data_IF_945967674924
#
_entry.id   IF_945967674924
#
_cell.length_a   1.000
_cell.length_b   1.000
_cell.length_c   1.000
_cell.angle_alpha   90.00
_cell.angle_beta   90.00
_cell.angle_gamma   90.00
#
_symmetry.space_group_name_H-M   'P 1'
#
loop_
_entity.id
_entity.type
_entity.pdbx_description
1 polymer ?
#
# COMPACT_ATOMS: atom_id res chain seq x y z
N UNK A 1 -3.29 -11.45 26.29
CA UNK A 1 -3.62 -9.99 25.22
C UNK A 1 -2.87 -9.44 25.24
N UNK A 2 -2.19 -8.76 24.15
CA UNK A 2 -1.51 -7.96 23.63
C UNK A 2 -1.78 -6.40 23.98
N UNK A 3 -1.30 -5.72 23.92
CA UNK A 3 -1.27 -4.17 24.20
C UNK A 3 -2.31 -3.57 23.48
N UNK A 4 -1.78 -4.00 22.08
CA UNK A 4 -2.35 -3.70 20.50
C UNK A 4 -3.75 -4.44 20.55
N UNK A 5 -4.00 -5.71 21.13
CA UNK A 5 -5.12 -6.24 21.01
C UNK A 5 -6.31 -5.37 21.80
N UNK A 6 -5.84 -5.02 22.87
CA UNK A 6 -6.85 -4.07 24.33
C UNK A 6 -6.58 -2.75 23.84
N UNK A 7 -5.71 -1.77 23.37
CA UNK A 7 -5.81 -0.60 23.59
C UNK A 7 -5.98 -0.20 22.65
N UNK A 8 -5.38 -0.81 21.01
CA UNK A 8 -5.43 -0.48 19.40
C UNK A 8 -6.51 -0.89 19.01
N UNK A 9 -6.42 -2.24 18.58
CA UNK A 9 -7.09 -3.02 17.37
C UNK A 9 -8.38 -2.61 17.72
N UNK A 10 -9.50 -2.36 18.79
CA UNK A 10 -10.78 -2.03 19.11
C UNK A 10 -10.93 -0.58 18.37
N UNK A 11 -10.38 -0.20 17.72
CA UNK A 11 -10.43 1.45 16.91
C UNK A 11 -9.66 1.02 15.92
N UNK A 12 -8.97 0.31 15.37
CA UNK A 12 -8.65 -0.37 14.12
C UNK A 12 -9.74 -1.28 13.41
N UNK A 13 -10.17 -2.22 13.79
CA UNK A 13 -11.28 -3.01 13.17
C UNK A 13 -12.10 -2.57 12.33
N UNK A 14 -12.80 -1.92 12.58
CA UNK A 14 -14.11 -1.27 11.40
C UNK A 14 -13.41 -1.28 10.19
N UNK A 15 -12.04 -0.57 10.04
CA UNK A 15 -11.58 -0.03 8.73
C UNK A 15 -11.14 -1.60 7.99
N UNK A 16 -10.48 -2.46 8.68
CA UNK A 16 -10.16 -3.72 8.29
C UNK A 16 -11.03 -4.70 8.15
N UNK A 17 -12.30 -4.22 8.74
CA UNK A 17 -13.46 -5.22 8.32
C UNK A 17 -14.22 -4.98 6.62
N UNK A 18 -13.67 -3.93 6.22
CA UNK A 18 -14.03 -3.15 4.70
C UNK A 18 -13.04 -4.04 3.78
N UNK A 19 -12.04 -4.72 4.05
CA UNK A 19 -11.05 -5.50 3.63
C UNK A 19 -12.21 -6.84 2.74
N UNK A 20 -13.19 -7.37 3.22
CA UNK A 20 -14.04 -7.95 3.01
C UNK A 20 -15.10 -7.59 2.40
N UNK A 21 -15.51 -6.22 2.66
CA UNK A 21 -16.80 -5.80 1.86
C UNK A 21 -16.53 -4.62 0.86
N UNK A 22 -15.00 -4.24 0.85
CA UNK A 22 -15.05 -3.16 -0.60
C UNK A 22 -15.34 -3.32 -1.78
N UNK A 23 -15.50 -2.71 -2.19
CA UNK A 23 -16.15 -3.28 -3.91
C UNK A 23 -14.92 -3.59 -4.95
N UNK A 24 -13.86 -2.97 -4.83
CA UNK A 24 -13.17 -3.27 -5.29
C UNK A 24 -12.15 -4.15 -4.92
N UNK A 25 -11.99 -4.79 -3.97
CA UNK A 25 -11.18 -5.74 -3.42
C UNK A 25 -12.28 -7.06 -3.96
N UNK A 26 -13.86 -7.01 -3.52
CA UNK A 26 -14.51 -8.04 -4.18
C UNK A 26 -14.24 -8.39 -5.72
N UNK A 27 -14.22 -7.45 -6.57
CA UNK A 27 -14.23 -7.41 -7.55
C UNK A 27 -12.64 -8.13 -8.22
N UNK A 28 -11.73 -7.39 -7.74
CA UNK A 28 -10.15 -8.06 -7.93
C UNK A 28 -10.03 -9.98 -7.65
N UNK A 29 -10.93 -9.79 -6.39
CA UNK A 29 -11.09 -11.49 -5.99
C UNK A 29 -12.23 -12.12 -6.82
N UNK A 30 -13.11 -11.78 -7.55
CA UNK A 30 -14.19 -12.03 -8.35
C UNK A 30 -13.96 -13.52 -9.44
N UNK A 31 -14.42 -14.43 -9.48
CA UNK A 31 -13.94 -15.36 -10.56
C UNK A 31 -14.01 -14.91 -12.09
N UNK A 32 -15.40 -14.11 -12.18
CA UNK A 32 -15.44 -12.92 -13.19
C UNK A 32 -14.72 -12.30 -13.50
N UNK A 33 -13.90 -11.86 -13.13
CA UNK A 33 -13.44 -10.54 -13.22
C UNK A 33 -12.46 -10.63 -14.75
N UNK A 34 -12.43 -9.81 -15.43
CA UNK A 34 -11.64 -9.89 -16.98
C UNK A 34 -10.40 -9.91 -17.05
N UNK A 35 -9.66 -11.12 -17.87
CA UNK A 35 -8.40 -10.81 -18.41
C UNK A 35 -7.61 -9.53 -18.40
N UNK A 36 -8.04 -8.92 -19.07
CA UNK A 36 -7.51 -7.51 -19.39
C UNK A 36 -8.05 -6.47 -18.35
N UNK A 37 -9.36 -6.75 -17.61
CA UNK A 37 -9.32 -5.78 -16.59
C UNK A 37 -8.43 -5.74 -15.64
N UNK A 38 -8.34 -7.26 -15.17
CA UNK A 38 -7.02 -7.41 -14.49
C UNK A 38 -5.69 -7.03 -14.32
N UNK A 39 -5.29 -7.35 -15.76
CA UNK A 39 -4.29 -6.54 -16.37
C UNK A 39 -3.79 -5.31 -16.71
N UNK A 40 -5.08 -4.32 -16.54
CA UNK A 40 -5.32 -3.02 -16.56
C UNK A 40 -4.67 -2.33 -16.00
N UNK A 41 -5.76 -2.99 -14.38
CA UNK A 41 -5.66 -2.95 -13.34
C UNK A 41 -4.19 -2.74 -12.48
N UNK A 42 -3.52 -3.60 -12.79
CA UNK A 42 -1.96 -4.03 -12.23
C UNK A 42 -1.15 -3.50 -12.86
N UNK A 43 -1.21 -2.34 -14.17
CA UNK A 43 -0.81 -1.59 -14.83
C UNK A 43 -0.52 -0.50 -14.37
N UNK A 44 -2.49 0.09 -13.62
CA UNK A 44 -2.33 1.54 -13.15
C UNK A 44 -1.83 1.20 -11.74
N UNK A 45 -2.15 -0.18 -10.45
CA UNK A 45 -1.30 -0.11 -9.49
C UNK A 45 0.76 0.30 -9.47
N UNK A 46 0.46 -0.17 -10.29
CA UNK A 46 2.33 -0.36 -10.37
C UNK A 46 3.12 0.86 -10.14
N UNK A 47 1.69 1.50 -11.68
CA UNK A 47 2.22 2.81 -12.35
C UNK A 47 2.22 3.89 -11.27
N UNK A 48 0.89 4.00 -10.26
CA UNK A 48 0.70 4.80 -9.65
C UNK A 48 1.47 4.68 -7.75
N UNK A 49 1.85 3.12 -8.20
CA UNK A 49 2.43 2.82 -6.74
C UNK A 49 3.96 3.66 -6.61
N UNK A 50 4.58 4.02 -7.60
CA UNK A 50 5.43 4.69 -7.01
C UNK A 50 6.01 5.96 -6.59
N UNK A 51 4.39 6.61 -6.78
CA UNK A 51 4.21 8.13 -5.54
C UNK A 51 3.80 7.59 -4.48
N UNK A 52 3.15 6.53 -3.79
CA UNK A 52 3.00 5.50 -2.59
C UNK A 52 4.20 5.26 -1.85
N UNK A 53 5.58 4.74 -2.51
CA UNK A 53 6.48 4.32 -2.13
C UNK A 53 7.51 4.81 -1.79
N UNK A 54 7.62 6.14 -2.70
CA UNK A 54 8.72 6.72 -3.12
C UNK A 54 9.80 7.44 -1.99
N UNK A 55 8.38 8.00 -0.79
CA UNK A 55 8.77 9.06 0.59
C UNK A 55 9.17 8.04 1.27
N UNK A 56 8.47 6.53 1.39
CA UNK A 56 8.51 5.37 2.67
C UNK A 56 9.99 5.33 3.23
N UNK A 57 11.11 5.36 2.69
CA UNK A 57 12.40 6.03 3.40
C UNK A 57 12.19 7.21 4.28
N UNK A 58 12.29 8.09 3.14
CA UNK A 58 12.38 9.52 4.35
C UNK A 58 11.06 9.53 5.37
N UNK A 59 10.02 8.81 5.59
CA UNK A 59 8.58 8.80 6.48
C UNK A 59 9.53 8.02 7.51
N UNK A 60 10.23 7.05 7.20
CA UNK A 60 10.37 6.24 8.34
C UNK A 60 11.75 6.76 9.37
N UNK A 61 12.55 7.56 8.35
CA UNK A 61 13.62 8.16 8.79
C UNK A 61 13.24 9.15 10.11
N UNK A 62 12.37 9.85 9.28
CA UNK A 62 11.81 11.08 9.79
C UNK A 62 11.35 11.13 11.41
N UNK A 63 10.21 9.93 11.35
CA UNK A 63 9.60 9.63 12.75
C UNK A 63 10.55 8.94 13.28
N UNK A 64 12.05 8.59 12.89
CA UNK A 64 12.66 8.29 13.96
C UNK A 64 13.44 9.22 14.59
N UNK A 65 13.64 10.26 13.58
CA UNK A 65 14.41 11.36 14.26
C UNK A 65 13.99 12.17 15.16
N UNK A 66 12.44 12.59 14.59
CA UNK A 66 11.44 12.87 15.84
C UNK A 66 11.10 12.31 16.95
N UNK A 67 11.42 10.81 17.24
CA UNK A 67 11.41 10.17 18.63
C UNK A 67 12.18 10.18 18.91
N UNK A 68 14.15 10.24 18.44
CA UNK A 68 14.99 10.92 19.13
C UNK A 68 14.98 12.70 19.83
N UNK A 69 14.28 13.24 19.37
CA UNK A 69 14.24 15.06 19.61
C UNK A 69 12.54 14.85 20.81
N UNK A 70 12.17 13.65 20.96
CA UNK A 70 11.44 13.41 21.72
C UNK A 70 11.81 12.82 22.93
N UNK A 71 13.08 12.72 22.91
CA UNK A 71 13.24 11.83 24.03
C UNK A 71 13.57 10.05 24.00
N UNK A 72 12.60 9.67 22.68
CA UNK A 72 13.03 8.04 22.41
C UNK A 72 14.08 7.46 21.68
N UNK A 73 14.92 7.48 22.34
CA UNK A 73 16.54 7.39 21.58
C UNK A 73 16.11 6.00 20.70
N UNK A 74 16.17 4.86 21.47
CA UNK A 74 16.24 3.81 21.48
C UNK A 74 15.31 3.62 20.23
N UNK A 75 14.06 3.71 19.75
CA UNK A 75 12.90 3.66 19.14
C UNK A 75 13.27 3.88 17.86
N UNK A 76 13.98 5.59 17.89
CA UNK A 76 14.65 6.61 16.67
C UNK A 76 15.45 5.74 16.41
N UNK A 77 16.50 4.97 16.51
CA UNK A 77 17.70 4.63 16.04
C UNK A 77 16.97 3.07 15.74
N UNK A 78 16.16 2.72 15.50
CA UNK A 78 15.40 1.22 15.30
C UNK A 78 15.07 1.40 13.49
N UNK A 79 14.23 2.45 14.10
CA UNK A 79 13.70 3.26 12.72
C UNK A 79 14.21 3.63 11.72
N UNK A 80 15.29 4.59 12.14
CA UNK A 80 16.43 4.77 11.21
C UNK A 80 16.79 3.40 10.30
N UNK A 81 17.17 2.47 11.17
CA UNK A 81 17.76 1.40 11.03
C UNK A 81 16.78 0.39 10.01
N UNK A 82 15.48 0.70 10.03
CA UNK A 82 15.01 0.19 8.91
C UNK A 82 14.48 1.24 7.40
N UNK A 83 14.52 2.20 8.15
CA UNK A 83 14.29 2.88 6.69
C UNK A 83 15.04 2.61 5.72
N UNK A 84 16.45 2.02 5.70
CA UNK A 84 17.19 1.84 5.31
C UNK A 84 17.12 0.84 4.08
N UNK A 85 16.11 -0.53 4.73
CA UNK A 85 15.95 -1.46 3.85
C UNK A 85 14.54 -0.76 3.08
N UNK A 86 13.93 -0.05 2.95
CA UNK A 86 12.85 0.44 2.55
C UNK A 86 13.40 1.24 1.31
N UNK A 87 14.40 1.85 1.10
CA UNK A 87 15.08 2.41 0.19
C UNK A 87 15.02 1.81 -1.31
N UNK A 88 14.39 2.90 -2.64
CA UNK A 88 14.46 2.45 -3.63
C UNK A 88 13.38 1.17 -4.25
N UNK A 89 12.63 1.20 -3.02
CA UNK A 89 11.17 -0.19 -3.15
C UNK A 89 10.23 0.69 -4.73
N UNK A 90 10.05 2.03 -4.56
CA UNK A 90 9.61 2.62 -6.06
C UNK A 90 9.59 2.62 -7.30
N UNK A 91 11.26 2.02 -7.16
CA UNK A 91 11.88 1.72 -8.26
C UNK A 91 11.46 0.57 -8.71
N UNK A 92 11.27 -0.68 -8.08
CA UNK A 92 9.93 -1.62 -8.59
C UNK A 92 8.95 -1.86 -8.83
N UNK A 93 8.18 -0.68 -8.38
CA UNK A 93 6.46 -0.85 -9.03
C UNK A 93 6.52 0.11 -10.24
N UNK A 94 7.63 0.96 -10.08
CA UNK A 94 8.19 1.71 -12.01
C UNK A 94 8.63 0.17 -13.05
N UNK A 95 9.40 -0.19 -12.50
CA UNK A 95 9.86 -1.55 -13.28
C UNK A 95 8.86 -2.53 -14.05
N UNK A 96 7.99 -2.96 -13.02
CA UNK A 96 6.60 -3.54 -12.84
C UNK A 96 5.65 -3.32 -14.19
N UNK A 97 5.32 -1.87 -13.87
CA UNK A 97 4.63 -0.91 -14.64
C UNK A 97 5.06 -0.88 -15.84
N UNK A 98 6.36 -0.89 -16.38
CA UNK A 98 6.82 -0.42 -17.43
C UNK A 98 7.04 -2.37 -18.64
N UNK A 99 7.39 -3.92 -16.99
CA UNK A 99 7.01 -4.90 -17.96
C UNK A 99 5.43 -5.08 -18.40
N UNK A 100 4.67 -4.85 -17.61
CA UNK A 100 3.14 -5.01 -17.59
C UNK A 100 2.64 -4.43 -19.08
N UNK A 101 3.18 -3.02 -18.67
CA UNK A 101 3.06 -1.96 -20.35
C UNK A 101 2.98 -2.75 -21.47
N UNK A 102 4.49 -2.91 -21.63
CA UNK A 102 5.12 -3.86 -22.49
C UNK A 102 4.39 -4.90 -23.26
N UNK A 103 4.10 -5.84 -22.20
CA UNK A 103 3.28 -6.97 -22.26
C UNK A 103 1.99 -6.74 -22.89
N UNK A 104 1.05 -6.29 -22.51
CA UNK A 104 -0.35 -5.34 -22.81
C UNK A 104 0.10 -4.96 -24.15
N UNK A 105 1.33 -4.46 -24.81
CA UNK A 105 1.30 -3.48 -25.76
C UNK A 105 1.61 -4.40 -26.96
N UNK A 106 2.23 -5.87 -26.47
CA UNK A 106 2.48 -6.89 -27.33
C UNK A 106 1.19 -7.50 -28.19
N UNK A 107 0.37 -7.62 -26.83
CA UNK A 107 -1.32 -8.06 -27.43
C UNK A 107 -2.15 -7.44 -27.73
N UNK A 108 -2.35 -5.83 -27.95
CA UNK A 108 -3.29 -5.32 -27.94
C UNK A 108 -3.32 -4.04 -29.05
N UNK A 109 -3.96 -3.54 -29.97
CA UNK A 109 -3.82 -2.60 -30.69
C UNK A 109 -3.87 -1.03 -30.30
N UNK A 110 -4.35 -0.58 -29.16
CA UNK A 110 -4.39 0.25 -28.21
C UNK A 110 -2.94 0.30 -27.22
N UNK A 111 -2.33 0.96 -27.65
CA UNK A 111 -0.72 0.96 -26.96
C UNK A 111 -1.33 1.52 -25.94
N UNK A 112 -0.29 1.90 -24.70
CA UNK A 112 0.03 2.58 -23.73
C UNK A 112 1.22 3.13 -23.50
N UNK A 113 1.63 4.23 -22.60
CA UNK A 113 2.71 5.06 -22.25
C UNK A 113 3.25 4.93 -20.91
N UNK A 114 4.13 3.92 -20.57
CA UNK A 114 4.12 3.71 -18.87
C UNK A 114 5.00 4.71 -18.37
N UNK A 115 5.73 5.58 -18.97
CA UNK A 115 6.39 7.10 -18.44
C UNK A 115 5.19 7.83 -18.29
N UNK A 116 4.35 7.65 -19.81
CA UNK A 116 3.21 8.83 -18.91
C UNK A 116 2.35 8.41 -17.85
N UNK A 117 1.91 7.09 -18.04
CA UNK A 117 1.35 6.26 -16.76
C UNK A 117 2.05 6.50 -15.29
N UNK A 118 3.37 6.31 -15.23
CA UNK A 118 3.92 6.67 -13.95
C UNK A 118 3.96 7.97 -13.88
N UNK A 119 3.96 9.07 -14.67
CA UNK A 119 3.97 10.56 -14.33
C UNK A 119 2.90 11.06 -14.46
N UNK A 120 1.91 10.44 -14.20
CA UNK A 120 0.25 11.11 -14.11
C UNK A 120 0.08 11.61 -12.61
N UNK A 121 -0.75 12.47 -12.67
CA UNK A 121 -0.84 13.03 -11.05
C UNK A 121 -1.39 12.53 -10.35
N UNK A 122 -1.16 12.32 -9.06
CA UNK A 122 -1.44 11.51 -8.02
C UNK A 122 -2.84 11.97 -7.59
N UNK A 123 -3.81 10.64 -7.02
CA UNK A 123 -5.60 11.13 -6.78
C UNK A 123 -4.90 11.53 -5.98
N UNK A 124 -6.87 12.05 -5.03
CA UNK A 124 -6.68 12.19 -4.22
C UNK A 124 -6.53 11.75 -2.36
N UNK A 125 -6.79 10.29 -2.56
CA UNK A 125 -6.32 8.94 -2.10
C UNK A 125 -4.98 8.91 -1.85
N UNK A 126 -4.13 9.07 -2.88
CA UNK A 126 -2.88 9.23 -3.16
C UNK A 126 -2.15 10.55 -2.06
N UNK A 127 -2.92 11.97 -2.48
CA UNK A 127 -2.43 13.01 -1.83
C UNK A 127 -2.60 12.41 0.05
N UNK A 128 -3.31 12.20 0.28
CA UNK A 128 -4.00 12.02 1.50
C UNK A 128 -3.09 10.67 2.20
N UNK A 129 -3.16 10.11 1.32
CA UNK A 129 -2.00 9.00 1.86
C UNK A 129 -0.36 9.64 2.30
N UNK A 130 -0.24 10.51 1.83
CA UNK A 130 1.39 11.53 2.34
C UNK A 130 1.17 11.91 3.11
N UNK A 131 0.11 12.92 3.03
CA UNK A 131 -0.04 13.65 3.89
C UNK A 131 -0.85 13.13 5.60
N UNK A 132 -1.26 11.96 5.79
CA UNK A 132 -1.02 11.60 7.03
C UNK A 132 0.28 10.48 7.31
N UNK A 133 0.83 10.49 6.50
CA UNK A 133 2.80 10.36 7.25
C UNK A 133 3.18 11.28 7.82
N UNK A 134 3.08 12.41 7.39
CA UNK A 134 3.66 14.04 7.66
C UNK A 134 3.25 14.34 8.68
N UNK A 135 1.26 14.35 8.86
CA UNK A 135 1.20 14.52 9.81
C UNK A 135 1.94 13.91 11.21
N UNK A 136 1.55 12.63 11.08
CA UNK A 136 2.22 11.26 12.11
C UNK A 136 3.31 11.72 12.42
N UNK A 137 4.65 12.34 11.62
CA UNK A 137 5.66 12.57 11.76
C UNK A 137 6.15 14.21 12.17
N UNK A 138 5.39 14.95 12.20
CA UNK A 138 5.13 16.25 12.48
C UNK A 138 4.56 16.14 13.48
N UNK A 139 3.80 15.78 14.12
CA UNK A 139 2.91 15.66 15.42
C UNK A 139 3.90 15.79 16.20
N UNK A 140 3.18 15.08 17.73
CA UNK A 140 3.46 14.99 19.10
C UNK A 140 3.31 13.28 18.65
N UNK A 141 2.95 12.72 18.05
CA UNK A 141 2.99 11.07 17.84
C UNK A 141 3.38 10.52 16.47
N UNK A 142 5.38 10.61 16.68
CA UNK A 142 5.87 9.81 15.55
C UNK A 142 5.25 8.37 15.33
N UNK A 143 5.62 8.08 16.40
CA UNK A 143 4.21 6.09 16.36
C UNK A 143 3.32 6.31 15.80
N UNK A 144 2.28 7.39 15.09
CA UNK A 144 1.62 7.17 14.19
C UNK A 144 2.18 6.59 12.73
N UNK A 145 3.25 6.97 12.55
CA UNK A 145 3.90 6.51 11.47
C UNK A 145 4.18 4.82 11.69
N UNK A 146 4.81 4.18 12.60
CA UNK A 146 4.52 2.78 12.81
C UNK A 146 3.23 1.88 12.61
N UNK A 147 2.21 2.79 12.73
CA UNK A 147 0.77 2.26 13.21
C UNK A 147 0.40 2.74 11.18
N UNK A 148 0.72 3.28 10.76
CA UNK A 148 -0.07 3.41 9.45
C UNK A 148 0.84 2.01 8.56
N UNK A 149 2.46 1.68 8.69
CA UNK A 149 2.95 1.09 7.87
C UNK A 149 2.73 -0.65 8.63
N UNK A 150 2.21 -0.71 10.67
CA UNK A 150 1.89 -2.05 10.80
C UNK A 150 -0.07 -2.09 9.84
N UNK A 151 -0.49 -1.50 9.53
CA UNK A 151 -1.79 -1.70 8.97
C UNK A 151 -1.78 -1.55 7.32
N UNK A 152 -0.90 -0.97 6.99
CA UNK A 152 -0.30 -1.20 5.05
C UNK A 152 0.31 -2.88 5.03
N UNK A 153 1.03 -3.18 6.16
CA UNK A 153 1.70 -4.17 5.99
C UNK A 153 0.66 -5.63 6.10
N UNK A 154 -0.75 -4.94 7.45
CA UNK A 154 -1.70 -6.43 7.69
C UNK A 154 -2.26 -6.10 6.62
N UNK A 155 -2.64 -5.31 5.29
CA UNK A 155 -3.09 -5.78 4.17
C UNK A 155 -2.41 -6.39 3.54
N UNK A 156 -1.31 -6.06 3.11
CA UNK A 156 -0.01 -6.72 2.42
C UNK A 156 -0.19 -8.41 2.41
N UNK A 157 -0.31 -8.80 4.30
CA UNK A 157 -0.21 -10.21 4.30
C UNK A 157 -1.49 -10.74 4.00
N UNK A 158 -2.47 -10.25 4.51
CA UNK A 158 -3.91 -10.89 4.26
C UNK A 158 -4.26 -10.80 2.90
N UNK A 159 -4.08 -9.76 1.91
CA UNK A 159 -4.78 -9.17 0.94
C UNK A 159 -4.24 -9.31 -0.52
N UNK A 160 -3.02 -9.04 -0.20
CA UNK A 160 -1.95 -9.55 -1.46
C UNK A 160 -1.65 -11.06 -1.89
N UNK A 161 -1.67 -11.84 -1.68
CA UNK A 161 -1.52 -13.16 -1.17
C UNK A 161 -2.90 -14.10 -2.12
N UNK A 162 -4.20 -13.26 -1.74
CA UNK A 162 -5.14 -14.18 -2.78
C UNK A 162 -5.10 -13.13 -4.15
N UNK A 163 -5.06 -11.87 -4.21
CA UNK A 163 -4.57 -11.02 -5.30
C UNK A 163 -3.92 -12.43 -6.23
N UNK A 164 -2.15 -12.26 -5.50
CA UNK A 164 -1.33 -12.63 -6.48
C UNK A 164 -1.83 -14.34 -7.07
N UNK A 165 -2.43 -15.10 -6.29
CA UNK A 165 -3.64 -16.24 -6.35
C UNK A 165 -4.23 -15.61 -8.21
N UNK A 166 -5.22 -14.83 -7.66
CA UNK A 166 -5.92 -14.55 -8.94
C UNK A 166 -5.57 -14.31 -10.05
N UNK A 167 -4.50 -13.58 -10.28
CA UNK A 167 -3.69 -12.64 -10.82
C UNK A 167 -2.79 -14.15 -11.71
N UNK A 168 -2.50 -15.13 -10.80
CA UNK A 168 -1.61 -16.17 -11.59
C UNK A 168 -3.14 -16.71 -12.64
N UNK A 169 -3.87 -16.92 -11.86
CA UNK A 169 -5.48 -17.55 -12.55
C UNK A 169 -6.04 -17.35 -13.50
N UNK A 170 -5.94 -15.81 -13.66
CA UNK A 170 -6.67 -15.11 -14.97
C UNK A 170 -5.91 -14.47 -15.61
N UNK A 171 -4.61 -14.14 -15.35
CA UNK A 171 -3.46 -13.28 -16.30
C UNK A 171 -2.04 -14.15 -16.41
N UNK A 172 -2.52 -15.54 -15.76
CA UNK A 172 -0.98 -16.73 -16.18
C UNK A 172 0.46 -15.56 -15.09
N UNK A 173 0.79 -17.11 -14.73
CA UNK A 173 2.17 -17.01 -14.23
C UNK A 173 2.75 -16.14 -14.49
N UNK A 174 3.71 -15.32 -16.44
CA UNK A 174 4.30 -14.67 -16.43
C UNK A 174 3.80 -13.56 -15.97
N UNK A 175 2.71 -13.31 -15.68
CA UNK A 175 2.28 -11.96 -15.56
C UNK A 175 2.66 -11.85 -13.81
N UNK A 176 2.30 -12.92 -13.11
CA UNK A 176 2.69 -13.04 -11.96
C UNK A 176 4.34 -12.85 -11.21
N UNK A 177 4.87 -13.35 -12.35
CA UNK A 177 6.31 -13.54 -12.24
C UNK A 177 7.12 -11.61 -12.30
N UNK A 178 6.00 -10.81 -13.21
CA UNK A 178 6.55 -9.20 -13.24
C UNK A 178 6.55 -8.60 -12.28
N UNK A 179 5.46 -8.91 -11.42
CA UNK A 179 4.88 -8.26 -9.71
C UNK A 179 6.11 -8.57 -9.19
N UNK A 180 7.49 -7.95 -9.13
CA UNK A 180 8.37 -8.00 -7.71
C UNK A 180 7.85 -6.84 -6.89
N UNK A 181 7.62 -5.86 -6.68
CA UNK A 181 7.11 -5.26 -5.71
C UNK A 181 5.87 -6.15 -4.51
N UNK A 182 4.96 -6.40 -5.67
CA UNK A 182 3.75 -7.15 -4.95
C UNK A 182 4.48 -8.59 -4.08
N UNK A 183 5.28 -9.51 -4.93
CA UNK A 183 5.93 -10.52 -4.50
C UNK A 183 6.75 -10.43 -3.23
N UNK A 184 7.58 -9.58 -3.49
CA UNK A 184 8.45 -9.24 -2.56
C UNK A 184 7.59 -8.50 -0.96
N UNK A 185 6.42 -7.91 -1.04
CA UNK A 185 5.81 -7.52 0.10
C UNK A 185 5.04 -8.44 0.64
N UNK A 186 4.38 -9.52 -0.03
CA UNK A 186 3.54 -10.70 0.37
C UNK A 186 4.31 -11.46 1.27
N UNK A 187 5.98 -11.69 0.64
CA UNK A 187 6.86 -12.37 1.36
C UNK A 187 7.67 -12.05 2.69
N UNK A 188 7.74 -10.81 2.28
CA UNK A 188 8.47 -10.37 3.53
C UNK A 188 8.04 -9.11 4.30
N UNK A 189 6.89 -8.47 4.24
CA UNK A 189 6.22 -7.90 5.21
C UNK A 189 5.80 -8.73 6.39
N UNK A 190 5.81 -9.93 6.79
CA UNK A 190 5.41 -10.65 7.87
C UNK A 190 6.93 -9.99 8.68
N UNK A 191 8.02 -9.90 8.37
CA UNK A 191 9.23 -9.20 9.09
C UNK A 191 8.79 -8.00 9.43
N UNK A 192 8.86 -7.12 9.19
CA UNK A 192 8.68 -5.68 8.78
C UNK A 192 7.39 -5.56 10.04
N UNK A 193 6.67 -6.18 9.56
CA UNK A 193 5.19 -6.04 10.51
C UNK A 193 5.53 -6.32 12.16
N UNK A 194 6.00 -7.21 12.46
CA UNK A 194 6.99 -7.67 13.57
C UNK A 194 7.75 -6.06 14.36
N UNK A 195 8.10 -5.64 13.26
CA UNK A 195 9.15 -4.28 14.15
C UNK A 195 7.96 -2.91 14.59
N UNK A 196 7.16 -3.16 13.70
CA UNK A 196 6.16 -2.26 13.59
C UNK A 196 4.93 -2.37 14.95
N UNK A 197 4.80 -3.41 14.96
CA UNK A 197 4.14 -3.98 16.18
C UNK A 197 4.75 -4.18 17.27
N UNK A 198 6.04 -4.14 17.52
CA UNK A 198 6.80 -4.27 19.08
C UNK A 198 6.80 -2.85 19.61
N UNK A 199 7.29 -1.66 18.15
CA UNK A 199 7.09 -0.66 18.97
C UNK A 199 5.73 0.03 19.14
N UNK A 200 4.89 -0.17 18.52
CA UNK A 200 3.65 0.15 19.09
C UNK A 200 3.22 -0.24 20.34
N UNK A 201 3.76 -1.91 20.72
CA UNK A 201 3.06 -2.42 22.10
C UNK A 201 4.44 -1.76 23.25
N UNK A 202 5.90 -1.26 22.64
CA UNK A 202 6.70 -0.39 23.63
C UNK A 202 5.73 0.84 24.29
N UNK A 203 5.31 1.48 23.24
CA UNK A 203 4.49 2.97 23.84
C UNK A 203 3.34 2.68 24.40
N UNK A 204 2.34 1.50 23.98
CA UNK A 204 1.03 1.62 24.69
C UNK A 204 1.52 0.87 26.19
N UNK A 205 2.78 -0.05 26.45
CA UNK A 205 3.20 -0.29 27.95
C UNK A 205 3.12 0.47 28.89
N UNK A 206 3.73 2.21 28.15
CA UNK A 206 4.10 3.10 29.08
C UNK A 206 2.45 4.18 28.63
N UNK A 207 2.17 4.15 27.87
CA UNK A 207 1.30 5.03 27.18
C UNK A 207 -0.19 4.61 26.62
N UNK A 208 -0.95 3.49 27.21
CA UNK A 208 -2.31 2.77 26.70
C UNK A 208 -3.28 3.95 26.46
N UNK A 209 -3.65 4.92 26.98
CA UNK A 209 -4.52 6.07 26.49
C UNK A 209 -4.03 6.60 25.07
N UNK A 210 -2.69 6.32 24.43
CA UNK A 210 -2.29 6.77 23.02
C UNK A 210 -3.17 5.68 21.94
N UNK A 211 -3.76 4.66 22.54
CA UNK A 211 -3.76 3.57 21.70
C UNK A 211 -5.04 4.07 20.28
N UNK A 212 -6.26 4.87 20.67
CA UNK A 212 -6.79 5.29 19.66
C UNK A 212 -6.57 6.28 18.95
N UNK A 213 -5.65 6.98 19.23
CA UNK A 213 -4.69 7.87 18.18
C UNK A 213 -4.02 7.20 17.82
N UNK A 214 -2.99 6.22 18.28
CA UNK A 214 -2.86 5.40 16.66
C UNK A 214 -3.39 4.44 16.04
N UNK A 215 -4.26 3.86 16.33
CA UNK A 215 -5.32 3.33 15.64
C UNK A 215 -6.45 4.45 14.66
N UNK A 216 -6.35 5.53 14.91
CA UNK A 216 -6.44 6.92 13.96
C UNK A 216 -5.74 6.61 12.79
N UNK A 217 -4.17 7.07 13.04
CA UNK A 217 -3.34 7.14 11.63
C UNK A 217 -2.83 5.97 11.01
N UNK A 218 -3.27 4.41 11.69
CA UNK A 218 -3.34 3.09 11.28
C UNK A 218 -4.70 3.06 9.91
N UNK A 219 -5.38 3.62 10.72
CA UNK A 219 -7.34 3.27 9.90
C UNK A 219 -7.04 4.43 8.39
N UNK A 220 -6.57 5.64 8.95
CA UNK A 220 -6.35 6.66 7.73
C UNK A 220 -5.49 6.40 6.89
N UNK A 221 -4.51 5.27 7.26
CA UNK A 221 -3.30 5.05 6.29
C UNK A 221 -3.82 3.69 5.49
N UNK A 222 -4.80 2.81 5.90
CA UNK A 222 -5.36 1.84 5.09
C UNK A 222 -6.67 2.15 4.79
N UNK A 223 -7.00 3.24 4.89
CA UNK A 223 -8.46 4.08 4.22
C UNK A 223 -8.00 4.52 2.41
N UNK A 224 -7.22 4.86 3.05
CA UNK A 224 -6.47 6.21 1.87
C UNK A 224 -5.83 5.19 0.74
N UNK A 225 -5.57 3.62 1.45
CA UNK A 225 -4.75 2.26 0.25
C UNK A 225 -5.85 1.84 0.00
N UNK A 226 -7.06 1.11 0.59
CA UNK A 226 -8.25 0.66 0.12
C UNK A 226 -9.00 2.31 -1.31
N UNK A 227 -8.78 3.54 -1.33
CA UNK A 227 -9.75 3.89 -2.24
C UNK A 227 -8.37 4.19 -2.99
N UNK A 228 -7.54 4.26 -2.97
CA UNK A 228 -5.73 4.00 -4.03
C UNK A 228 -6.37 2.81 -4.90
N UNK A 229 -6.68 1.67 -4.62
CA UNK A 229 -6.79 0.33 -5.38
C UNK A 229 -8.15 0.77 -5.99
N UNK A 230 -9.23 1.48 -5.55
CA UNK A 230 -10.48 1.70 -5.93
C UNK A 230 -10.09 2.76 -7.75
N UNK A 231 -9.37 3.33 -7.02
CA UNK A 231 -9.20 4.57 -8.02
C UNK A 231 -8.38 3.60 -9.51
N UNK A 232 -7.39 2.98 -8.81
CA UNK A 232 -6.67 2.28 -9.97
C UNK A 232 -7.82 1.54 -10.86
N UNK A 233 -8.78 0.35 -10.13
CA UNK A 233 -10.10 0.15 -10.91
C UNK A 233 -10.39 0.45 -11.95
N UNK A 234 -10.81 2.23 -10.84
CA UNK A 234 -11.98 2.81 -11.97
C UNK A 234 -10.97 3.48 -13.00
N UNK A 235 -9.59 3.54 -12.57
CA UNK A 235 -8.94 4.03 -14.14
C UNK A 235 -8.62 3.41 -15.25
N UNK A 236 -8.34 1.57 -14.58
CA UNK A 236 -8.43 0.98 -15.90
C UNK A 236 -9.69 0.29 -16.43
N UNK A 237 -11.05 0.68 -15.89
CA UNK A 237 -12.14 0.11 -16.61
C UNK A 237 -12.53 1.53 -17.68
N UNK A 238 -12.14 2.73 -16.98
CA UNK A 238 -12.56 4.13 -17.83
C UNK A 238 -11.29 3.82 -19.33
N UNK A 239 -10.45 3.22 -18.81
CA UNK A 239 -9.17 2.74 -20.18
C UNK A 239 -9.95 1.78 -21.20
N UNK A 240 -10.80 1.16 -20.67
CA UNK A 240 -11.13 0.11 -21.51
C UNK A 240 -12.36 0.09 -21.98
N UNK A 241 -13.76 1.40 -21.38
CA UNK A 241 -14.35 1.38 -21.39
C UNK A 241 -14.61 2.16 -23.03
N UNK A 242 -13.14 3.08 -23.14
CA UNK A 242 -12.99 4.40 -24.23
C UNK A 242 -12.79 3.12 -25.52
N UNK A 243 -12.90 2.02 -25.54
CA UNK A 243 -12.80 1.03 -26.53
C UNK A 243 -14.21 0.61 -27.19
N UNK A 244 -15.28 0.90 -26.29
CA UNK A 244 -16.42 0.59 -26.86
C UNK A 244 -17.37 1.63 -27.53
N UNK A 245 -16.34 3.28 -27.78
CA UNK A 245 -17.52 4.59 -28.29
C UNK A 245 -17.31 4.51 -29.67
N UNK A 246 -16.60 3.86 -30.44
CA UNK A 246 -17.01 3.55 -31.59
C UNK A 246 -17.45 2.22 -32.43
N UNK A 247 -19.04 2.18 -32.28
CA UNK A 247 -19.75 1.37 -32.92
C UNK A 247 -20.91 2.17 -33.57
N UNK A 248 -21.02 2.21 -34.75
CA UNK A 248 -22.05 2.98 -35.56
C UNK A 248 -22.53 4.00 -35.29
#
# INVERSE_FOLDING_TARGET
>A
MTLIQTHYLPHALPTRARLDTEPVVRELLSPDISPDLMARFLIEWSARGAYMTEPVDGWIRGAGERCIALGQEKVGRQLITHAKHEAGHHLMTIADARVLTARWNAGHSRKLDADALVAQAPTAAMREYRQVHDEAITGDLPLGQAAIEYEVGYLAVVLVPRILARVREVVGQETLDSLTFLREHAEVDVGHTALNERMMEGLLGTHPEEGPRLASFGSRGLDCYLRFLADCMDAARRSLEGVTAVAA
#
